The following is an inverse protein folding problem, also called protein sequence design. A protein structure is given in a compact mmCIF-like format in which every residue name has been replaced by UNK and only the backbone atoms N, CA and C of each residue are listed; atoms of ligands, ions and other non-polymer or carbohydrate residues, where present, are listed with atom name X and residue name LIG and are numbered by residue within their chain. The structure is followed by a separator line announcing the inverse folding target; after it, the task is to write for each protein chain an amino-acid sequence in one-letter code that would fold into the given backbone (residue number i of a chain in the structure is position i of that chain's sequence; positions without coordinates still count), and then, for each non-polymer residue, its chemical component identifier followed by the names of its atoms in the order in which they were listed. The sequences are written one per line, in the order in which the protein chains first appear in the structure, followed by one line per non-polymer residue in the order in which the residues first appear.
data_IF_253594482511
#
_entry.id   IF_253594482511
#
_cell.length_a   1.000
_cell.length_b   1.000
_cell.length_c   1.000
_cell.angle_alpha   90.00
_cell.angle_beta   90.00
_cell.angle_gamma   90.00
#
_symmetry.space_group_name_H-M   'P 1'
#
loop_
_entity.id
_entity.type
_entity.pdbx_description
1 polymer ?
#
# COMPACT_ATOMS: atom_id res chain seq x y z
N UNK A 1 -14.05 27.82 10.16
CA UNK A 1 -13.71 27.72 11.64
C UNK A 1 -12.94 27.13 11.29
N UNK A 2 -11.87 26.88 12.62
CA UNK A 2 -11.18 26.18 12.60
C UNK A 2 -11.00 24.51 12.43
N UNK A 3 -12.85 24.22 13.17
CA UNK A 3 -13.19 22.81 12.68
C UNK A 3 -13.40 22.38 11.04
N UNK A 4 -12.92 23.45 10.41
CA UNK A 4 -13.31 23.18 8.96
C UNK A 4 -12.31 22.73 8.37
N UNK A 5 -11.61 22.91 8.68
CA UNK A 5 -9.90 22.59 8.08
C UNK A 5 -9.83 20.89 7.71
N UNK A 6 -10.80 20.06 8.13
CA UNK A 6 -11.02 18.75 7.06
C UNK A 6 -11.32 18.43 5.92
N UNK A 7 -12.52 19.31 5.83
CA UNK A 7 -12.83 19.63 4.00
C UNK A 7 -11.55 20.33 3.56
N UNK A 8 -10.68 21.01 3.80
CA UNK A 8 -9.50 21.00 3.06
C UNK A 8 -8.89 19.89 2.06
N UNK A 9 -8.29 19.09 3.05
CA UNK A 9 -8.19 17.80 3.01
C UNK A 9 -8.79 16.81 2.60
N UNK A 10 -10.13 16.46 2.03
CA UNK A 10 -11.00 16.11 1.70
C UNK A 10 -11.13 16.48 0.29
N UNK A 11 -11.04 18.10 -0.13
CA UNK A 11 -11.44 18.51 -1.52
C UNK A 11 -10.51 18.46 -2.14
N UNK A 12 -8.98 18.18 -1.56
CA UNK A 12 -7.94 18.68 -2.56
C UNK A 12 -6.74 17.05 -2.39
N UNK A 13 -7.79 16.05 -1.73
CA UNK A 13 -7.20 14.44 -1.60
C UNK A 13 -6.69 14.36 -3.10
N UNK A 14 -6.88 14.68 -3.89
CA UNK A 14 -6.38 13.84 -5.22
C UNK A 14 -4.66 15.00 -5.30
N UNK A 15 -4.99 15.93 -5.00
CA UNK A 15 -3.54 16.97 -5.18
C UNK A 15 -2.42 16.45 -4.37
N UNK A 16 -2.72 15.46 -3.25
CA UNK A 16 -2.05 15.04 -2.60
C UNK A 16 -1.01 13.59 -2.69
N UNK A 17 -1.35 13.03 -4.15
CA UNK A 17 -0.52 12.24 -4.82
C UNK A 17 0.42 13.03 -5.32
N UNK A 18 0.80 14.08 -5.44
CA UNK A 18 2.44 14.45 -5.40
C UNK A 18 3.24 14.08 -4.43
N UNK A 19 2.60 13.80 -2.82
CA UNK A 19 3.65 13.27 -2.04
C UNK A 19 3.84 12.06 -2.37
N UNK A 20 2.61 11.38 -3.00
CA UNK A 20 3.30 9.67 -3.33
C UNK A 20 4.37 9.60 -4.14
N UNK A 21 4.26 10.42 -5.10
CA UNK A 21 5.67 10.44 -6.40
C UNK A 21 7.14 11.02 -5.63
N UNK A 22 6.86 11.71 -4.81
CA UNK A 22 8.08 12.50 -4.30
C UNK A 22 8.27 11.23 -2.79
N UNK A 23 7.93 10.88 -2.09
CA UNK A 23 8.15 9.38 -1.10
C UNK A 23 8.57 8.61 -1.86
N UNK A 24 8.06 8.14 -3.09
CA UNK A 24 8.49 6.88 -4.09
C UNK A 24 10.14 7.39 -4.51
N UNK A 25 10.58 8.28 -4.66
CA UNK A 25 11.28 9.00 -5.53
C UNK A 25 12.69 8.91 -4.46
N UNK A 26 12.17 9.36 -3.03
CA UNK A 26 13.17 9.61 -2.08
C UNK A 26 14.43 8.69 -1.50
N UNK A 27 14.18 7.22 -1.77
CA UNK A 27 15.21 6.72 -1.54
C UNK A 27 16.15 6.53 -2.97
N UNK A 28 15.85 6.44 -4.11
CA UNK A 28 16.16 7.10 -5.52
C UNK A 28 17.20 8.76 -4.73
N UNK A 29 16.46 9.50 -4.54
CA UNK A 29 17.30 11.13 -4.53
C UNK A 29 18.31 10.90 -3.55
N UNK A 30 18.12 10.27 -2.35
CA UNK A 30 19.16 9.75 -1.57
C UNK A 30 20.63 8.95 -1.85
N UNK A 31 19.67 7.75 -2.33
CA UNK A 31 20.97 7.15 -2.90
C UNK A 31 22.00 8.05 -4.10
N UNK A 32 21.25 9.00 -4.87
CA UNK A 32 21.98 9.43 -5.74
C UNK A 32 23.03 10.67 -5.31
N UNK A 33 22.49 11.36 -4.10
CA UNK A 33 22.91 12.24 -2.98
C UNK A 33 24.38 11.99 -2.54
N UNK A 34 24.21 10.40 -2.19
CA UNK A 34 25.23 10.06 -1.77
C UNK A 34 26.54 9.29 -2.51
N UNK A 35 26.34 8.82 -3.84
CA UNK A 35 27.21 8.45 -4.68
C UNK A 35 27.63 9.68 -5.60
N UNK A 36 26.74 10.26 -5.49
CA UNK A 36 27.02 11.77 -6.95
C UNK A 36 27.28 13.01 -6.16
N UNK A 37 26.78 12.94 -5.22
CA UNK A 37 27.12 14.38 -4.53
C UNK A 37 28.50 15.10 -4.11
N UNK A 38 28.78 14.34 -3.71
CA UNK A 38 30.53 14.48 -3.10
C UNK A 38 30.53 16.08 -2.41
N UNK A 39 31.17 17.11 -2.44
CA UNK A 39 31.35 18.10 -1.79
C UNK A 39 30.46 18.90 -2.09
N UNK A 40 30.18 19.17 -3.31
CA UNK A 40 29.09 19.75 -4.36
C UNK A 40 28.12 20.58 -3.68
N UNK A 41 27.13 19.95 -2.90
CA UNK A 41 26.13 20.73 -2.64
C UNK A 41 26.42 21.74 -0.89
N UNK A 42 27.67 20.82 -0.77
CA UNK A 42 28.40 21.59 0.74
C UNK A 42 28.70 22.99 0.81
N UNK A 43 29.56 22.84 -1.03
CA UNK A 43 30.06 24.40 -1.53
C UNK A 43 29.12 25.47 -1.39
N UNK A 44 27.64 24.68 -2.31
CA UNK A 44 26.98 25.31 -2.62
C UNK A 44 26.02 25.79 -1.62
N UNK A 45 26.06 25.57 -0.14
CA UNK A 45 25.25 26.00 0.82
C UNK A 45 26.33 26.95 1.57
N UNK A 46 28.21 26.66 1.29
CA UNK A 46 28.92 27.74 2.01
C UNK A 46 28.71 29.00 1.55
N UNK A 47 28.62 29.16 0.06
CA UNK A 47 28.52 29.75 -1.00
C UNK A 47 27.02 30.73 -1.13
N UNK A 48 26.33 30.02 -0.98
CA UNK A 48 24.58 30.68 -0.65
C UNK A 48 24.09 31.33 0.84
N UNK A 49 24.77 30.58 1.27
CA UNK A 49 24.62 30.86 2.78
C UNK A 49 23.30 30.54 3.52
N UNK A 50 22.98 29.47 3.24
CA UNK A 50 21.96 28.34 3.48
C UNK A 50 22.21 27.73 4.45
N UNK A 51 20.79 27.74 5.50
CA UNK A 51 21.15 27.42 7.05
C UNK A 51 21.37 26.07 7.32
N UNK A 52 20.46 25.05 6.32
CA UNK A 52 20.60 23.77 6.66
C UNK A 52 21.53 23.45 5.05
N UNK A 53 21.64 21.68 5.69
CA UNK A 53 22.38 20.63 4.23
C UNK A 53 20.95 20.33 3.01
N UNK A 54 21.42 20.13 2.43
CA UNK A 54 20.11 19.71 1.48
C UNK A 54 19.33 18.63 1.89
N UNK A 55 19.71 17.99 2.61
CA UNK A 55 18.79 16.77 3.07
C UNK A 55 17.82 17.36 3.93
N UNK A 56 18.35 17.91 4.87
CA UNK A 56 17.36 18.69 5.62
C UNK A 56 16.28 19.59 4.95
N UNK A 57 16.20 19.84 3.97
CA UNK A 57 15.24 20.19 3.05
C UNK A 57 14.73 19.25 2.32
N UNK A 58 15.31 18.15 2.00
CA UNK A 58 14.76 16.89 1.08
C UNK A 58 13.52 16.63 1.87
N UNK A 59 13.85 16.13 2.79
CA UNK A 59 12.83 15.31 4.08
C UNK A 59 11.28 16.23 4.57
N UNK A 60 11.50 17.97 4.37
CA UNK A 60 10.35 18.45 4.71
C UNK A 60 9.00 18.17 3.84
N UNK A 61 9.14 17.65 2.75
CA UNK A 61 7.71 17.19 2.38
C UNK A 61 7.15 15.55 3.27
N UNK A 62 8.33 14.59 3.58
CA UNK A 62 8.07 13.43 4.11
C UNK A 62 7.25 14.35 5.71
N UNK A 63 7.90 14.91 6.21
CA UNK A 63 7.76 15.65 7.59
C UNK A 63 6.07 16.13 7.54
N UNK A 64 6.40 17.01 6.07
CA UNK A 64 4.97 17.91 6.78
C UNK A 64 3.33 16.72 6.75
N UNK A 65 3.23 15.74 5.56
CA UNK A 65 2.40 14.69 5.94
C UNK A 65 2.62 14.14 7.32
N UNK A 66 3.53 13.88 7.65
CA UNK A 66 3.13 13.09 9.15
C UNK A 66 3.02 14.62 10.18
N UNK A 67 3.20 15.81 10.01
CA UNK A 67 2.15 16.65 10.74
C UNK A 67 1.33 17.23 10.49
N UNK A 68 0.25 17.04 9.08
CA UNK A 68 -0.83 17.15 9.10
C UNK A 68 -1.45 16.11 9.69
N UNK A 69 -0.93 14.73 9.55
CA UNK A 69 -1.51 13.10 10.44
C UNK A 69 -1.62 13.63 12.34
N UNK A 70 -0.64 14.58 12.97
CA UNK A 70 -0.55 14.62 14.04
C UNK A 70 -1.65 15.81 14.43
N UNK A 71 -1.12 16.94 13.33
CA UNK A 71 -2.42 17.83 13.68
C UNK A 71 -3.89 17.74 13.66
N UNK A 72 -4.32 17.00 12.57
CA UNK A 72 -5.88 16.48 12.55
C UNK A 72 -6.12 15.81 13.80
N UNK A 73 -5.29 14.70 14.23
CA UNK A 73 -5.55 13.72 15.49
C UNK A 73 -5.75 14.71 16.70
N UNK A 74 -4.62 15.54 16.69
CA UNK A 74 -4.90 16.54 17.87
C UNK A 74 -6.78 17.53 17.50
N UNK A 75 -6.62 17.63 16.53
CA UNK A 75 -8.08 18.37 16.45
C UNK A 75 -8.90 17.17 16.97
N UNK A 76 -8.80 16.01 16.33
CA UNK A 76 -10.06 15.10 16.40
C UNK A 76 -10.29 14.93 17.59
N UNK A 77 -9.07 14.99 19.07
CA UNK A 77 -9.29 14.82 20.51
C UNK A 77 -10.41 15.81 21.19
N UNK A 78 -10.36 17.05 20.52
CA UNK A 78 -10.74 18.16 20.98
C UNK A 78 -12.30 18.79 20.58
N UNK A 79 -12.15 18.41 19.39
CA UNK A 79 -13.32 18.19 18.71
C UNK A 79 -14.83 17.38 18.85
N UNK A 80 -16.12 17.55 18.63
CA UNK A 80 -16.98 16.34 18.34
C UNK A 80 -16.75 15.43 17.13
N UNK A 81 -17.05 14.51 17.53
CA UNK A 81 -16.71 13.54 16.06
C UNK A 81 -17.24 13.83 14.21
N UNK A 82 -18.33 14.91 15.03
CA UNK A 82 -19.13 15.19 13.39
C UNK A 82 -19.01 16.35 12.79
N UNK A 83 -17.92 17.09 13.19
CA UNK A 83 -17.57 18.28 13.03
C UNK A 83 -16.72 18.48 11.52
N UNK A 84 -16.64 19.06 10.56
CA UNK A 84 -15.99 19.67 9.79
C UNK A 84 -15.13 18.53 8.67
N UNK A 85 -15.34 17.23 8.85
CA UNK A 85 -14.42 16.24 7.98
C UNK A 85 -13.27 16.24 8.37
N UNK A 86 -12.93 16.51 9.70
CA UNK A 86 -11.41 16.42 10.12
C UNK A 86 -11.43 14.59 10.24
N UNK A 87 -12.14 13.42 10.13
CA UNK A 87 -11.78 11.77 10.34
C UNK A 87 -11.42 11.92 9.24
N UNK A 88 -12.36 12.02 8.09
CA UNK A 88 -11.79 11.94 6.37
C UNK A 88 -10.87 12.74 5.92
N UNK A 89 -10.22 13.93 6.43
CA UNK A 89 -9.26 14.74 6.25
C UNK A 89 -7.75 13.83 6.61
N UNK A 90 -8.23 13.21 8.03
CA UNK A 90 -6.99 12.38 8.73
C UNK A 90 -6.72 11.29 7.95
N UNK A 91 -7.92 10.51 7.67
CA UNK A 91 -7.63 9.54 6.47
C UNK A 91 -7.20 9.65 5.30
N UNK A 92 -7.53 10.60 4.69
CA UNK A 92 -6.96 11.07 3.47
C UNK A 92 -4.94 11.23 3.54
N UNK A 93 -4.92 12.29 4.98
CA UNK A 93 -3.47 12.21 5.57
C UNK A 93 -3.01 10.60 5.94
N UNK A 94 -3.15 9.49 6.56
CA UNK A 94 -2.82 8.65 6.61
C UNK A 94 -2.82 7.85 5.64
N UNK A 95 -3.52 7.80 4.24
CA UNK A 95 -3.65 7.11 3.54
C UNK A 95 -2.30 7.86 2.40
N UNK A 96 -1.98 8.72 2.03
CA UNK A 96 -0.68 9.18 1.15
C UNK A 96 0.76 8.46 1.27
N UNK A 97 1.02 7.91 2.76
CA UNK A 97 2.12 7.27 3.24
C UNK A 97 1.79 6.02 2.82
N UNK A 98 0.52 5.14 3.13
CA UNK A 98 0.33 4.01 2.97
C UNK A 98 0.24 3.84 0.74
N UNK A 99 0.05 4.65 0.36
CA UNK A 99 -0.13 4.89 -1.16
C UNK A 99 1.35 4.73 -1.48
N UNK A 100 2.23 5.23 -0.90
CA UNK A 100 3.29 5.64 -1.47
C UNK A 100 4.19 4.17 -1.05
N UNK A 101 3.66 3.48 0.34
CA UNK A 101 4.66 2.24 0.60
C UNK A 101 4.14 1.38 -0.28
N UNK A 102 2.92 1.33 -0.81
CA UNK A 102 2.23 -0.07 -1.86
C UNK A 102 2.76 0.56 -3.04
N UNK A 103 3.15 1.79 -3.81
CA UNK A 103 3.87 1.68 -4.97
C UNK A 103 4.96 1.35 -5.29
N UNK A 104 5.57 1.61 -3.82
CA UNK A 104 7.01 1.36 -3.44
C UNK A 104 7.32 -0.71 -4.01
N UNK A 105 6.34 -1.08 -3.24
CA UNK A 105 6.22 -2.84 -3.35
C UNK A 105 5.59 -2.96 -4.60
N UNK A 106 4.69 -2.38 -5.24
CA UNK A 106 4.27 -3.04 -6.75
C UNK A 106 5.72 -2.32 -7.48
N UNK A 107 6.55 -1.52 -7.33
CA UNK A 107 7.44 -1.30 -8.54
C UNK A 107 8.74 -2.24 -8.29
N UNK A 108 8.75 -3.83 -6.95
CA UNK A 108 9.42 -4.80 -6.96
C UNK A 108 9.18 -5.71 -7.64
N UNK A 109 7.61 -5.30 -8.20
CA UNK A 109 7.29 -6.82 -8.78
C UNK A 109 7.54 -7.05 -10.35
N UNK A 110 8.34 -8.01 -10.70
CA UNK A 110 9.06 -8.95 -12.10
C UNK A 110 7.76 -9.52 -12.69
N UNK A 111 7.90 -9.75 -13.49
CA UNK A 111 7.63 -10.86 -14.46
C UNK A 111 6.01 -10.80 -14.62
N UNK A 112 4.87 -9.91 -14.46
CA UNK A 112 3.90 -9.76 -14.25
C UNK A 112 3.13 -9.81 -16.02
N UNK A 113 2.64 -10.80 -16.01
CA UNK A 113 1.57 -10.66 -17.20
C UNK A 113 0.82 -9.81 -17.93
N UNK A 114 0.48 -8.41 -16.77
CA UNK A 114 0.11 -7.34 -17.01
C UNK A 114 0.69 -6.41 -16.82
N UNK A 115 1.18 -5.47 -18.29
CA UNK A 115 1.80 -4.12 -17.54
C UNK A 115 0.90 -3.29 -16.50
N UNK A 116 2.01 -2.72 -15.54
CA UNK A 116 2.39 -2.22 -14.40
C UNK A 116 1.01 -1.17 -14.66
N UNK A 117 1.20 -0.19 -15.85
CA UNK A 117 0.50 0.84 -16.28
C UNK A 117 -1.59 0.46 -16.70
N UNK A 118 -1.40 -0.69 -16.63
CA UNK A 118 -3.33 -1.25 -16.81
C UNK A 118 -3.51 -2.32 -15.65
N UNK A 119 -2.74 -2.26 -14.49
CA UNK A 119 -3.09 -2.95 -13.39
C UNK A 119 -4.35 -1.65 -12.14
N UNK A 120 -3.66 -0.34 -12.98
CA UNK A 120 -4.34 0.40 -11.47
C UNK A 120 -3.65 1.05 -10.47
N UNK A 121 -4.64 1.51 -9.68
CA UNK A 121 -3.80 1.88 -8.43
C UNK A 121 -4.37 0.79 -7.39
N UNK A 122 -3.26 0.08 -6.72
CA UNK A 122 -3.18 -1.04 -5.21
C UNK A 122 -4.40 -0.06 -4.77
N UNK A 123 -5.17 -0.77 -4.34
CA UNK A 123 -6.32 -0.86 -3.04
C UNK A 123 -6.06 -1.68 -2.17
N UNK A 124 -5.11 -2.73 -2.12
CA UNK A 124 -3.99 -3.64 -0.76
C UNK A 124 -3.18 -4.20 -1.17
N UNK A 125 -2.09 -3.90 -0.42
CA UNK A 125 -0.98 -5.12 -0.89
C UNK A 125 -0.84 -5.98 0.72
N UNK A 126 -0.45 -7.11 1.03
CA UNK A 126 -0.31 -7.50 2.30
C UNK A 126 -0.09 -8.95 2.54
N UNK A 127 1.05 -9.39 3.11
CA UNK A 127 1.35 -10.57 3.06
C UNK A 127 0.87 -11.56 3.32
N UNK A 128 0.22 -13.24 3.05
CA UNK A 128 -0.27 -14.22 3.78
C UNK A 128 0.35 -15.19 3.27
N UNK A 129 -0.14 -16.50 4.10
CA UNK A 129 0.47 -17.85 3.71
C UNK A 129 -0.84 -18.13 3.12
N UNK A 130 -0.22 -18.86 1.55
CA UNK A 130 -1.30 -19.29 0.56
C UNK A 130 -1.37 -20.48 0.68
N UNK A 131 -2.43 -21.13 0.80
CA UNK A 131 -2.61 -22.69 0.18
C UNK A 131 -3.16 -22.81 -1.12
N UNK A 132 -2.73 -23.01 -2.44
CA UNK A 132 -3.44 -23.58 -3.77
C UNK A 132 -3.94 -24.66 -3.72
N UNK A 133 -5.06 -24.99 -3.85
CA UNK A 133 -5.76 -26.52 -4.12
C UNK A 133 -5.17 -26.82 -5.17
N UNK A 134 -5.25 -26.55 -6.69
CA UNK A 134 -4.29 -26.78 -7.48
C UNK A 134 -2.99 -28.22 -7.37
N UNK A 135 -2.16 -27.63 -6.32
CA UNK A 135 -1.00 -27.75 -6.53
C UNK A 135 -0.90 -29.30 -5.74
N UNK A 136 -0.37 -30.50 -5.95
CA UNK A 136 -0.25 -31.60 -5.84
C UNK A 136 0.20 -31.59 -3.97
N UNK A 137 1.36 -30.83 -3.48
CA UNK A 137 1.86 -30.30 -2.40
C UNK A 137 0.82 -29.07 -1.44
N UNK A 138 -0.36 -29.87 -1.05
CA UNK A 138 -1.05 -28.81 -0.03
C UNK A 138 -0.19 -28.07 1.12
N UNK A 139 0.60 -27.50 0.70
CA UNK A 139 1.98 -26.76 1.63
C UNK A 139 1.63 -25.16 1.61
N UNK A 140 1.35 -24.07 3.07
CA UNK A 140 1.28 -23.22 2.64
C UNK A 140 2.57 -22.62 2.44
N UNK A 141 2.16 -21.17 1.44
CA UNK A 141 3.55 -20.58 0.83
C UNK A 141 3.48 -19.49 0.73
N UNK A 142 4.49 -18.36 1.49
CA UNK A 142 3.83 -16.76 1.91
C UNK A 142 4.20 -16.56 -0.01
N UNK A 143 2.96 -15.79 0.14
CA UNK A 143 2.72 -14.62 -0.39
C UNK A 143 2.38 -12.98 -0.19
N UNK A 144 3.06 -12.32 -1.26
CA UNK A 144 2.94 -11.35 -1.27
C UNK A 144 1.54 -10.94 -1.89
N UNK A 145 0.39 -10.22 -1.54
CA UNK A 145 -0.71 -10.45 -2.42
C UNK A 145 -1.44 -8.67 -3.11
N UNK A 146 -1.65 -8.53 -4.16
CA UNK A 146 -1.78 -6.93 -4.65
C UNK A 146 -2.53 -7.21 -5.14
N UNK A 147 -4.17 -6.38 -4.43
CA UNK A 147 -5.51 -6.20 -4.89
C UNK A 147 -5.57 -4.97 -5.73
N UNK A 148 -6.02 -4.99 -6.87
CA UNK A 148 -6.34 -4.12 -7.85
C UNK A 148 -7.99 -4.15 -8.23
N UNK A 149 -8.24 -3.24 -8.62
CA UNK A 149 -9.61 -3.02 -9.22
C UNK A 149 -10.01 -4.01 -10.01
N UNK A 150 -9.46 -4.53 -10.96
CA UNK A 150 -9.56 -5.59 -11.78
C UNK A 150 -8.80 -7.01 -11.49
N UNK A 151 -7.91 -6.72 -10.98
CA UNK A 151 -7.27 -8.10 -10.82
C UNK A 151 -6.61 -8.00 -9.09
N UNK A 152 -6.52 -9.69 -8.79
CA UNK A 152 -5.90 -10.23 -7.43
C UNK A 152 -4.34 -10.54 -7.81
N UNK A 153 -3.81 -10.29 -7.52
CA UNK A 153 -1.98 -10.88 -7.87
C UNK A 153 -1.51 -11.17 -6.70
N UNK A 154 -0.76 -12.53 -6.80
CA UNK A 154 0.23 -13.40 -5.60
C UNK A 154 1.50 -13.22 -6.70
N UNK A 155 2.62 -12.89 -5.78
CA UNK A 155 3.92 -12.76 -6.06
C UNK A 155 4.73 -13.40 -4.33
N UNK A 156 5.59 -13.74 -5.18
CA UNK A 156 6.48 -14.73 -4.26
C UNK A 156 7.87 -13.42 -3.80
N UNK A 157 7.86 -13.49 -2.48
CA UNK A 157 9.03 -12.17 -1.98
C UNK A 157 10.15 -13.21 -2.44
N UNK A 158 11.44 -13.07 -2.88
CA UNK A 158 12.35 -12.94 -3.24
C UNK A 158 13.67 -12.01 -2.93
N UNK A 159 14.78 -12.93 -1.87
CA UNK A 159 15.46 -11.79 -1.51
C UNK A 159 17.31 -12.06 -2.37
N UNK A 160 17.72 -11.44 -2.80
CA UNK A 160 18.85 -11.68 -3.86
C UNK A 160 19.89 -11.06 -3.74
N UNK A 161 20.95 -10.83 -3.08
CA UNK A 161 21.98 -9.83 -2.92
C UNK A 161 21.34 -8.47 -1.84
N UNK A 162 20.74 -8.94 -0.99
CA UNK A 162 19.86 -7.98 -0.42
C UNK A 162 19.10 -6.80 -0.85
N UNK A 163 18.54 -6.82 -1.75
CA UNK A 163 17.25 -6.30 -2.55
C UNK A 163 16.25 -7.29 -2.22
N UNK A 164 14.86 -6.89 -2.19
CA UNK A 164 14.25 -7.75 -2.37
C UNK A 164 13.22 -7.85 -3.33
N UNK A 165 12.48 -8.78 -4.08
CA UNK A 165 11.86 -8.41 -4.98
C UNK A 165 10.86 -9.84 -5.35
N UNK A 166 9.54 -9.43 -6.27
CA UNK A 166 8.55 -9.77 -5.88
C UNK A 166 8.39 -10.15 -7.43
N UNK A 167 8.67 -11.85 -6.92
CA UNK A 167 7.89 -12.44 -8.04
C UNK A 167 6.62 -13.04 -9.02
N UNK A 168 6.50 -12.86 -9.77
CA UNK A 168 4.92 -13.05 -10.10
C UNK A 168 4.83 -14.65 -10.31
N UNK A 169 3.69 -14.69 -9.65
CA UNK A 169 2.97 -16.40 -9.50
C UNK A 169 1.78 -16.54 -10.32
N UNK A 170 0.74 -15.48 -9.83
CA UNK A 170 -0.95 -15.83 -10.92
C UNK A 170 -1.78 -14.74 -10.46
N UNK A 171 -2.69 -14.99 -11.40
CA UNK A 171 -3.58 -13.21 -11.03
C UNK A 171 -4.99 -13.98 -11.05
N UNK A 172 -6.28 -13.21 -10.38
CA UNK A 172 -7.39 -14.09 -10.56
C UNK A 172 -8.03 -12.72 -10.93
N UNK A 173 -8.91 -12.44 -11.85
CA UNK A 173 -9.75 -11.06 -12.41
C UNK A 173 -11.09 -11.33 -11.17
N UNK A 174 -11.28 -10.45 -10.66
CA UNK A 174 -12.36 -10.17 -9.69
C UNK A 174 -13.58 -10.16 -10.68
N UNK A 175 -13.66 -10.28 -11.33
CA UNK A 175 -15.05 -10.45 -11.95
C UNK A 175 -15.43 -11.81 -12.06
N UNK A 176 -14.40 -12.83 -11.76
CA UNK A 176 -14.86 -14.32 -12.06
C UNK A 176 -14.37 -15.19 -10.28
N UNK A 177 -13.95 -13.95 -9.37
CA UNK A 177 -13.49 -14.52 -8.28
C UNK A 177 -14.99 -14.26 -7.21
N UNK A 178 -14.72 -15.55 -6.16
CA UNK A 178 -15.47 -15.28 -5.12
C UNK A 178 -15.08 -15.35 -3.88
N UNK A 179 -15.42 -14.80 -2.76
CA UNK A 179 -14.42 -14.91 -1.28
C UNK A 179 -15.35 -15.91 -0.27
N UNK A 180 -15.30 -16.36 0.81
CA UNK A 180 -15.13 -17.32 1.92
C UNK A 180 -14.47 -16.57 3.11
N UNK A 181 -15.33 -15.79 3.72
CA UNK A 181 -14.96 -15.09 4.92
C UNK A 181 -14.55 -15.85 5.89
N UNK A 182 -15.51 -17.02 6.57
CA UNK A 182 -15.43 -18.10 7.68
C UNK A 182 -14.54 -18.98 7.13
N UNK A 183 -13.52 -19.60 7.81
CA UNK A 183 -12.38 -20.71 7.59
C UNK A 183 -12.51 -21.70 9.09
N UNK A 184 -13.20 -22.53 8.79
CA UNK A 184 -13.04 -23.16 10.34
C UNK A 184 -12.16 -23.85 10.50
N UNK A 185 -12.09 -23.31 12.07
CA UNK A 185 -10.70 -23.68 13.07
C UNK A 185 -9.37 -22.34 12.63
N UNK A 186 -9.73 -21.57 12.01
CA UNK A 186 -8.47 -20.67 12.08
C UNK A 186 -9.23 -19.13 11.77
N UNK A 187 -9.86 -18.19 12.48
CA UNK A 187 -10.42 -16.87 12.25
C UNK A 187 -9.93 -15.57 11.44
N UNK A 188 -8.33 -16.31 11.40
CA UNK A 188 -7.41 -15.36 10.80
C UNK A 188 -7.01 -16.20 8.97
N UNK A 189 -8.37 -16.76 9.23
CA UNK A 189 -7.93 -17.54 7.38
C UNK A 189 -9.19 -16.93 7.14
N UNK A 190 -9.25 -16.51 5.57
CA UNK A 190 -10.56 -16.77 4.35
C UNK A 190 -10.31 -17.62 3.53
N UNK A 191 -10.46 -17.77 2.56
CA UNK A 191 -10.90 -18.27 0.75
C UNK A 191 -10.95 -17.15 -0.49
N UNK A 192 -10.42 -17.22 -1.79
CA UNK A 192 -10.59 -16.66 -2.60
C UNK A 192 -10.88 -17.92 -3.65
N UNK A 193 -11.55 -17.94 -4.43
CA UNK A 193 -12.20 -19.10 -5.14
C UNK A 193 -12.72 -18.35 -6.72
N UNK A 194 -12.59 -19.25 -7.89
CA UNK A 194 -12.80 -18.74 -9.13
C UNK A 194 -13.82 -19.45 -9.73
N UNK A 195 -15.02 -19.11 -10.59
CA UNK A 195 -16.33 -20.27 -10.94
C UNK A 195 -17.40 -19.48 -10.20
N UNK A 196 -18.57 -20.65 -10.03
CA UNK A 196 -20.41 -20.43 -9.81
C UNK A 196 -19.96 -20.69 -8.05
N UNK A 197 -19.30 -21.34 -7.73
CA UNK A 197 -19.30 -21.61 -6.01
C UNK A 197 -18.13 -22.15 -5.76
N UNK A 198 -17.80 -21.91 -4.36
CA UNK A 198 -16.20 -22.52 -3.67
C UNK A 198 -16.44 -24.05 -3.71
N UNK A 199 -17.43 -24.90 -3.81
CA UNK A 199 -17.01 -26.15 -4.02
C UNK A 199 -17.10 -26.92 -5.32
N UNK A 200 -17.39 -25.82 -6.23
CA UNK A 200 -17.24 -26.72 -7.51
C UNK A 200 -16.16 -25.51 -8.27
N UNK A 201 -15.27 -24.89 -7.65
CA UNK A 201 -14.26 -23.93 -8.28
C UNK A 201 -13.14 -24.75 -8.62
N UNK A 202 -12.74 -23.85 -9.94
CA UNK A 202 -11.31 -24.75 -10.72
C UNK A 202 -10.55 -24.05 -9.99
N UNK A 203 -10.99 -23.37 -9.09
CA UNK A 203 -9.23 -22.47 -8.27
C UNK A 203 -9.57 -22.32 -6.90
N UNK A 204 -9.00 -22.74 -5.92
CA UNK A 204 -9.74 -22.38 -4.55
C UNK A 204 -8.17 -21.84 -3.91
N UNK A 205 -7.84 -21.20 -3.25
CA UNK A 205 -7.01 -20.52 -2.74
C UNK A 205 -7.37 -19.89 -0.96
N UNK A 206 -6.68 -20.49 0.32
CA UNK A 206 -6.98 -19.98 1.02
C UNK A 206 -5.91 -19.00 1.68
N UNK A 207 -6.48 -18.26 2.30
CA UNK A 207 -5.12 -17.26 2.53
C UNK A 207 -5.36 -17.14 4.41
N UNK A 208 -4.48 -17.14 5.00
CA UNK A 208 -4.19 -16.51 6.29
C UNK A 208 -3.06 -15.95 6.36
N UNK A 209 -3.69 -14.51 7.05
CA UNK A 209 -3.39 -13.13 7.52
C UNK A 209 -2.29 -13.88 8.68
N UNK A 210 -1.63 -12.35 9.21
CA UNK A 210 -0.74 -12.17 10.58
C UNK A 210 -1.58 -11.98 11.28
N UNK A 211 -2.59 -11.33 11.24
CA UNK A 211 -3.67 -10.87 12.13
C UNK A 211 -4.93 -10.76 11.67
N UNK A 212 -5.89 -11.36 13.04
CA UNK A 212 -7.15 -11.27 12.49
C UNK A 212 -7.97 -9.86 11.85
N UNK A 213 -7.14 -8.50 11.98
CA UNK A 213 -6.81 -7.18 11.60
C UNK A 213 -6.64 -6.86 10.10
N UNK A 214 -5.91 -7.54 9.61
CA UNK A 214 -5.58 -7.81 8.43
C UNK A 214 -6.33 -8.80 7.50
N UNK A 215 -7.28 -10.00 8.49
CA UNK A 215 -8.05 -10.96 7.72
C UNK A 215 -9.07 -9.49 7.37
N UNK A 216 -9.57 -8.88 8.17
CA UNK A 216 -11.31 -8.28 8.10
C UNK A 216 -10.77 -6.83 6.93
N UNK A 217 -9.56 -6.33 7.32
CA UNK A 217 -9.31 -4.81 6.34
C UNK A 217 -9.21 -5.96 4.93
N UNK A 218 -8.46 -6.94 4.65
CA UNK A 218 -8.09 -7.72 3.36
C UNK A 218 -9.47 -8.18 2.55
N UNK A 219 -10.45 -8.71 3.36
CA UNK A 219 -11.43 -9.70 3.41
C UNK A 219 -12.44 -8.60 2.72
N UNK A 220 -12.55 -7.59 3.17
CA UNK A 220 -13.55 -6.34 3.40
C UNK A 220 -13.14 -5.79 1.88
N UNK A 221 -11.92 -5.55 1.66
CA UNK A 221 -11.48 -4.48 0.64
C UNK A 221 -11.38 -5.64 -0.84
N UNK A 222 -11.40 -6.75 -0.91
CA UNK A 222 -11.82 -8.00 -1.52
C UNK A 222 -13.48 -7.58 -2.11
N UNK A 223 -14.40 -8.22 -0.77
CA UNK A 223 -15.41 -7.59 -0.89
C UNK A 223 -16.36 -6.41 -1.70
N UNK A 224 -15.64 -5.16 -1.25
CA UNK A 224 -15.50 -4.33 -2.28
C UNK A 224 -15.41 -4.15 -3.63
N UNK A 225 -14.72 -5.08 -3.98
CA UNK A 225 -14.15 -4.85 -5.25
C UNK A 225 -14.87 -6.11 -6.26
N UNK A 226 -15.62 -6.71 -5.85
CA UNK A 226 -16.92 -7.76 -6.21
C UNK A 226 -17.93 -7.17 -6.49
N UNK A 227 -18.67 -6.21 -5.72
CA UNK A 227 -20.02 -5.23 -5.58
C UNK A 227 -19.30 -4.43 -7.05
#
# INVERSE_FOLDING_TARGET
MPEDVGHCFVTWASKFDMYVHYCKNKPTSNNLLVQHGGSFFEELQRRLEVDHPLPAYLIKPVQRITKYQLLLKDLLSCCEESHGEIKEGLEVMLNVPKKANDAMHLSLLENCDVSVDKLGEVVLQDAFQAWDTKQIIRKGRERRVFLFELYLLFAKEVKESNVVKYQFKSKLMTTDMGITEHIEGDETKFAVWTGRSPMLSDCRIVLKATSLETKQVSSSSILYALA
#
